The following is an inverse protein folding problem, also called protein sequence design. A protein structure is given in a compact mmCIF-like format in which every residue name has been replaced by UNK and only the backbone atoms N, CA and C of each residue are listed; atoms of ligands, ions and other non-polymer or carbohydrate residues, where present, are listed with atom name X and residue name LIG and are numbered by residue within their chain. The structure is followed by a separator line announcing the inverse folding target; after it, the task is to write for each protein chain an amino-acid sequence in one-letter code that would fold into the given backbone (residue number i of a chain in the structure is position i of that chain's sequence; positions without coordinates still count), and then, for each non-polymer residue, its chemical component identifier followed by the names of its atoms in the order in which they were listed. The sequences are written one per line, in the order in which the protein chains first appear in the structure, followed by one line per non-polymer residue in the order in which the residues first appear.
data_IF_014706862678
#
_entry.id   IF_014706862678
#
_cell.length_a   1.000
_cell.length_b   1.000
_cell.length_c   1.000
_cell.angle_alpha   90.00
_cell.angle_beta   90.00
_cell.angle_gamma   90.00
#
_symmetry.space_group_name_H-M   'P 1'
#
loop_
_entity.id
_entity.type
_entity.pdbx_description
1 polymer ?
#
# COMPACT_ATOMS: atom_id res chain seq x y z
N UNK A 1 -9.25 -27.99 13.96
CA UNK A 1 -9.82 -27.74 14.44
C UNK A 1 -9.57 -27.62 14.61
N UNK A 2 -10.22 -27.98 14.20
CA UNK A 2 -10.38 -27.13 14.72
C UNK A 2 -9.76 -27.17 14.50
N UNK A 3 -8.86 -27.00 14.47
CA UNK A 3 -9.35 -26.44 14.79
C UNK A 3 -8.91 -26.70 15.23
N UNK A 4 -9.28 -26.83 14.98
CA UNK A 4 -8.98 -26.15 15.28
C UNK A 4 -8.79 -25.96 15.09
N UNK A 5 -7.85 -26.17 14.82
CA UNK A 5 -8.06 -25.53 15.25
C UNK A 5 -7.57 -25.61 15.32
N UNK A 6 -6.88 -25.64 15.10
CA UNK A 6 -6.89 -25.15 15.43
C UNK A 6 -6.67 -24.90 15.79
N UNK A 7 -6.22 -24.86 15.57
CA UNK A 7 -6.46 -24.42 15.73
C UNK A 7 -5.94 -24.37 16.00
N UNK A 8 -5.28 -24.18 15.02
CA UNK A 8 -5.47 -23.46 15.20
C UNK A 8 -5.07 -23.52 15.32
N UNK A 9 -4.64 -23.84 15.26
CA UNK A 9 -4.59 -22.93 15.58
C UNK A 9 -4.56 -22.70 15.61
N UNK A 10 -4.33 -22.43 15.27
CA UNK A 10 -4.67 -21.87 15.30
C UNK A 10 -4.61 -21.87 15.44
N UNK A 11 -4.57 -21.31 15.11
CA UNK A 11 -4.60 -20.64 14.72
C UNK A 11 -4.20 -19.89 15.11
N UNK A 12 -3.54 -19.63 14.95
CA UNK A 12 -4.22 -18.36 14.90
C UNK A 12 -3.57 -18.28 13.47
N UNK A 13 -3.73 -18.71 12.71
CA UNK A 13 -3.78 -18.22 11.44
C UNK A 13 -5.10 -17.46 10.93
N UNK A 14 -5.76 -18.35 11.41
CA UNK A 14 -7.46 -17.50 11.45
C UNK A 14 -7.04 -15.76 12.11
N UNK A 15 -6.52 -15.77 12.70
CA UNK A 15 -6.41 -14.10 13.55
C UNK A 15 -5.69 -13.58 12.10
N UNK A 16 -5.19 -14.03 11.64
CA UNK A 16 -4.59 -13.03 10.65
C UNK A 16 -5.13 -12.84 9.83
N UNK A 17 -6.31 -13.71 9.60
CA UNK A 17 -6.83 -13.47 8.23
C UNK A 17 -8.06 -12.46 8.54
N UNK A 18 -8.23 -12.48 9.80
CA UNK A 18 -9.15 -10.93 10.43
C UNK A 18 -8.89 -9.19 9.86
N UNK A 19 -7.32 -9.62 10.26
CA UNK A 19 -6.65 -8.05 9.92
C UNK A 19 -7.10 -7.45 8.41
N UNK A 20 -7.65 -6.57 8.42
CA UNK A 20 -7.73 -5.76 7.24
C UNK A 20 -6.40 -6.23 5.94
N UNK A 21 -7.17 -6.19 5.07
CA UNK A 21 -6.04 -6.41 3.74
C UNK A 21 -6.62 -5.96 2.46
N UNK A 22 -5.77 -4.93 2.10
CA UNK A 22 -6.36 -4.29 0.66
C UNK A 22 -5.24 -4.77 -0.63
N UNK A 23 -5.96 -4.39 -1.79
CA UNK A 23 -5.11 -5.15 -2.43
C UNK A 23 -5.13 -4.27 -3.93
N UNK A 24 -3.51 -3.81 -3.82
CA UNK A 24 -2.67 -2.85 -4.86
C UNK A 24 -2.65 -3.94 -6.11
N UNK A 25 -3.48 -3.37 -7.37
CA UNK A 25 -3.32 -3.53 -8.68
C UNK A 25 -2.49 -2.73 -9.82
N UNK A 26 -1.93 -3.55 -10.32
CA UNK A 26 -1.12 -2.52 -11.21
C UNK A 26 -1.49 -2.71 -12.68
N UNK A 27 -1.31 -1.82 -13.71
CA UNK A 27 -1.96 -1.84 -14.80
C UNK A 27 -1.56 -3.46 -15.34
N UNK A 28 -0.50 -3.81 -14.93
CA UNK A 28 -0.70 -5.18 -15.87
C UNK A 28 -1.48 -6.49 -15.32
N UNK A 29 -2.06 -6.12 -14.32
CA UNK A 29 -2.61 -7.48 -13.67
C UNK A 29 -2.21 -7.56 -12.63
N UNK A 30 -1.15 -7.50 -12.11
CA UNK A 30 -0.35 -8.02 -11.23
C UNK A 30 -0.75 -7.13 -9.87
N UNK A 31 -0.80 -7.86 -8.62
CA UNK A 31 -1.78 -7.62 -7.67
C UNK A 31 -0.57 -8.07 -6.43
N UNK A 32 -0.76 -7.44 -4.96
CA UNK A 32 -0.84 -7.47 -3.75
C UNK A 32 -0.99 -6.96 -2.98
N UNK A 33 -1.09 -7.79 -2.07
CA UNK A 33 -2.23 -7.55 -0.31
C UNK A 33 -1.28 -6.90 0.34
N UNK A 34 -1.82 -5.76 0.89
CA UNK A 34 -0.88 -4.88 1.75
C UNK A 34 -2.00 -4.82 2.76
N UNK A 35 -1.36 -5.31 4.45
CA UNK A 35 -2.45 -5.87 5.82
C UNK A 35 -1.90 -4.62 7.18
N UNK A 36 -1.05 -3.60 6.84
CA UNK A 36 -0.42 -2.78 7.75
C UNK A 36 0.37 -1.72 6.98
N UNK A 37 1.49 -1.20 8.26
CA UNK A 37 2.27 -0.41 7.52
C UNK A 37 3.26 -1.10 6.12
N UNK A 38 3.38 -0.64 5.18
CA UNK A 38 4.08 -1.27 4.26
C UNK A 38 4.77 0.03 3.17
N UNK A 39 6.36 -0.01 3.34
CA UNK A 39 6.65 0.98 2.70
C UNK A 39 7.31 0.72 1.45
N UNK A 40 6.52 1.37 0.31
CA UNK A 40 7.01 1.05 -1.52
C UNK A 40 7.62 1.45 -1.78
N UNK A 41 8.43 1.02 -2.64
CA UNK A 41 9.20 2.18 -3.41
C UNK A 41 9.71 0.54 -4.62
N UNK A 42 11.15 0.94 -5.05
CA UNK A 42 12.03 0.63 -6.11
C UNK A 42 13.30 -0.64 -4.92
N UNK A 43 13.42 -0.01 -3.84
CA UNK A 43 14.05 -0.54 -3.02
C UNK A 43 14.45 0.13 -2.02
N UNK A 44 12.92 -0.63 -1.08
CA UNK A 44 12.23 0.61 -0.15
C UNK A 44 13.28 -0.35 1.41
N UNK A 45 13.07 1.40 2.31
CA UNK A 45 14.28 1.15 3.32
C UNK A 45 12.86 1.69 4.19
N UNK A 46 12.60 1.06 5.51
CA UNK A 46 10.93 1.48 6.49
C UNK A 46 12.10 2.74 7.27
N UNK A 47 11.18 4.01 7.00
CA UNK A 47 11.84 5.24 7.93
C UNK A 47 12.06 4.64 9.15
N UNK A 48 12.99 5.66 10.03
CA UNK A 48 13.19 5.37 11.71
C UNK A 48 11.82 5.14 12.27
N UNK A 49 10.56 5.92 12.21
CA UNK A 49 9.30 6.24 12.91
C UNK A 49 8.78 5.37 12.77
N UNK A 50 9.25 4.47 11.50
CA UNK A 50 8.41 3.11 10.83
C UNK A 50 9.21 2.44 10.65
N UNK A 51 10.01 1.90 11.65
CA UNK A 51 11.07 0.59 11.28
C UNK A 51 10.00 -0.92 11.16
N UNK A 52 9.12 -0.67 11.79
CA UNK A 52 8.26 -2.18 11.90
C UNK A 52 7.44 -2.44 10.86
N UNK A 53 7.38 -1.35 9.68
CA UNK A 53 6.83 -1.12 8.61
C UNK A 53 7.26 -2.90 7.20
N UNK A 54 6.53 -3.38 6.77
CA UNK A 54 7.03 -3.87 6.00
C UNK A 54 7.24 -3.44 4.49
N UNK A 55 8.11 -4.02 3.59
CA UNK A 55 8.21 -3.28 2.27
C UNK A 55 8.11 -4.12 1.39
N UNK A 56 7.42 -3.47 0.05
CA UNK A 56 6.72 -3.96 -0.77
C UNK A 56 7.92 -3.22 -2.23
N UNK A 57 9.01 -4.03 -2.67
CA UNK A 57 9.24 -3.40 -4.20
C UNK A 57 8.08 -3.68 -5.20
N UNK A 58 7.94 -2.48 -5.96
CA UNK A 58 7.05 -2.74 -7.26
C UNK A 58 7.82 -2.57 -8.09
N UNK A 59 7.38 -3.75 -9.03
CA UNK A 59 8.08 -3.49 -10.90
C UNK A 59 7.90 -2.37 -11.22
N UNK A 60 9.43 -1.88 -11.74
CA UNK A 60 9.33 -0.08 -11.95
C UNK A 60 10.56 -0.43 -13.30
N UNK A 61 9.83 -0.89 -14.39
CA UNK A 61 11.13 -1.13 -15.39
C UNK A 61 11.66 0.24 -16.19
N UNK A 62 10.74 1.19 -15.84
CA UNK A 62 10.58 3.02 -16.29
C UNK A 62 11.23 3.90 -14.79
N UNK A 63 11.60 3.36 -14.32
CA UNK A 63 12.39 3.94 -12.81
C UNK A 63 11.68 4.77 -12.68
N UNK A 64 10.06 4.97 -12.04
CA UNK A 64 9.61 5.92 -12.15
C UNK A 64 9.52 6.16 -10.65
N UNK A 65 10.05 5.28 -9.84
CA UNK A 65 9.77 4.77 -8.14
C UNK A 65 11.03 5.50 -7.86
N UNK A 66 11.12 6.10 -6.69
CA UNK A 66 12.27 6.45 -5.86
C UNK A 66 12.42 5.12 -5.25
N UNK A 67 13.38 5.29 -4.69
CA UNK A 67 14.02 3.69 -3.75
C UNK A 67 13.05 3.24 -2.51
N UNK A 68 12.48 4.42 -1.70
CA UNK A 68 11.66 4.57 -0.67
C UNK A 68 10.88 5.58 -1.10
N UNK A 69 9.61 5.28 -1.83
CA UNK A 69 8.82 6.28 -2.62
C UNK A 69 7.56 6.76 -1.62
N UNK A 70 6.92 5.56 -0.99
CA UNK A 70 5.66 5.85 -0.07
C UNK A 70 5.43 5.17 1.31
N UNK A 71 4.63 5.73 2.03
CA UNK A 71 4.18 4.46 3.37
C UNK A 71 2.44 4.55 2.63
N UNK A 72 2.52 3.04 3.08
CA UNK A 72 0.95 2.80 3.37
C UNK A 72 0.62 2.27 4.62
N UNK A 73 -0.50 2.61 5.05
CA UNK A 73 -1.14 2.02 6.00
C UNK A 73 -2.08 2.00 6.15
N UNK A 74 -2.71 0.90 6.63
CA UNK A 74 -4.47 -0.48 6.38
C UNK A 74 -4.39 0.77 7.23
N UNK A 75 -6.41 1.02 7.27
CA UNK A 75 -6.95 0.48 8.17
C UNK A 75 -8.54 -0.21 7.94
N UNK A 76 -9.82 0.17 8.46
CA UNK A 76 -10.53 -1.28 8.23
C UNK A 76 -11.37 -0.58 6.80
N UNK A 77 -11.73 0.72 6.82
CA UNK A 77 -12.55 1.40 5.86
C UNK A 77 -11.63 2.55 4.66
N UNK A 78 -10.46 2.33 4.95
CA UNK A 78 -9.52 2.92 3.72
C UNK A 78 -7.92 2.98 4.29
N UNK A 79 -7.06 3.22 3.53
CA UNK A 79 -5.90 3.24 3.44
C UNK A 79 -5.46 4.71 3.26
N UNK A 80 -4.01 4.70 3.81
CA UNK A 80 -4.10 6.48 4.01
C UNK A 80 -2.36 6.16 3.23
N UNK A 81 -2.44 7.09 2.74
CA UNK A 81 -0.92 7.06 1.92
C UNK A 81 -0.04 8.42 2.21
N UNK A 82 1.44 8.14 2.39
CA UNK A 82 2.33 9.26 2.81
C UNK A 82 3.49 9.44 1.75
N UNK A 83 3.50 10.35 0.60
CA UNK A 83 4.39 10.57 0.26
C UNK A 83 5.80 10.63 1.16
N UNK A 84 6.92 9.96 0.93
CA UNK A 84 8.00 10.04 1.79
C UNK A 84 9.19 10.94 0.71
N UNK A 85 8.97 11.76 0.25
CA UNK A 85 9.66 13.14 -0.26
C UNK A 85 10.37 12.49 -1.56
N UNK A 86 9.31 12.08 -2.27
CA UNK A 86 9.76 11.08 -3.60
C UNK A 86 10.31 11.96 -4.41
N UNK A 87 10.83 11.73 -5.88
CA UNK A 87 11.60 12.48 -6.42
C UNK A 87 10.63 12.77 -7.70
N UNK A 88 9.20 11.80 -7.88
CA UNK A 88 8.12 11.71 -8.96
C UNK A 88 7.23 12.09 -8.66
N UNK A 89 6.81 11.65 -6.96
CA UNK A 89 5.94 12.40 -6.43
C UNK A 89 4.73 11.28 -6.30
N UNK A 90 3.71 11.91 -5.56
CA UNK A 90 2.53 10.62 -5.91
C UNK A 90 1.21 11.24 -5.49
N UNK A 91 0.23 11.10 -6.37
CA UNK A 91 -1.01 11.45 -6.81
C UNK A 91 -2.32 10.60 -6.68
N UNK A 92 -2.98 11.18 -6.07
CA UNK A 92 -4.44 10.24 -6.07
C UNK A 92 -5.04 10.82 -7.08
N UNK A 93 -5.70 9.77 -7.60
CA UNK A 93 -6.64 9.79 -8.69
C UNK A 93 -7.92 9.67 -8.22
N UNK A 94 -9.08 10.11 -8.99
CA UNK A 94 -10.31 10.05 -8.18
C UNK A 94 -11.41 9.17 -9.26
N UNK A 95 -12.28 8.19 -8.94
CA UNK A 95 -12.81 7.81 -10.20
C UNK A 95 -13.42 9.05 -11.21
N UNK A 96 -13.51 9.85 -10.76
CA UNK A 96 -13.83 10.57 -11.90
C UNK A 96 -12.96 11.35 -12.81
N UNK A 97 -11.55 10.81 -12.74
CA UNK A 97 -10.05 11.06 -12.97
C UNK A 97 -9.43 12.73 -12.63
N UNK A 98 -10.11 12.97 -11.47
CA UNK A 98 -9.45 14.26 -10.92
C UNK A 98 -8.20 13.54 -10.01
N UNK A 99 -6.87 14.60 -10.66
CA UNK A 99 -5.80 13.83 -9.62
C UNK A 99 -5.72 14.98 -8.62
N UNK A 100 -5.02 14.53 -7.90
CA UNK A 100 -4.30 15.52 -6.60
C UNK A 100 -2.75 15.09 -5.95
N UNK A 101 -1.67 15.94 -6.27
CA UNK A 101 -0.46 15.63 -5.86
C UNK A 101 -0.61 15.77 -4.23
N UNK A 102 -0.01 14.85 -3.36
CA UNK A 102 0.20 15.03 -1.88
C UNK A 102 1.43 15.43 -1.79
N UNK A 103 1.66 16.06 -1.16
CA UNK A 103 2.77 16.88 -0.98
C UNK A 103 3.89 16.00 0.02
N UNK A 104 5.45 16.13 -0.18
CA UNK A 104 6.00 14.99 0.74
C UNK A 104 5.89 15.30 2.33
N UNK A 105 5.47 13.90 3.02
CA UNK A 105 5.04 13.63 4.28
C UNK A 105 3.66 14.30 4.73
N UNK A 106 2.74 14.62 3.25
CA UNK A 106 1.41 14.73 3.73
C UNK A 106 1.03 13.25 3.67
N UNK A 107 -0.20 12.91 4.77
CA UNK A 107 -0.59 11.73 5.07
C UNK A 107 -2.52 12.28 4.49
N UNK A 108 -2.31 10.81 3.49
CA UNK A 108 -3.67 11.73 2.64
C UNK A 108 -4.73 10.12 2.36
N UNK A 109 -5.78 10.05 2.87
CA UNK A 109 -6.66 9.10 2.38
C UNK A 109 -6.89 8.76 1.27
N UNK A 110 -7.47 6.91 1.26
CA UNK A 110 -7.54 7.14 -0.13
C UNK A 110 -8.54 5.75 -0.20
N UNK A 111 -9.66 6.06 -0.77
CA UNK A 111 -11.06 5.25 -1.04
C UNK A 111 -10.44 4.20 -1.82
N UNK A 112 -11.40 3.21 -1.45
CA UNK A 112 -11.41 1.80 -2.47
C UNK A 112 -11.72 2.40 -3.36
N UNK A 113 -10.97 1.56 -4.96
CA UNK A 113 -11.21 2.26 -6.04
C UNK A 113 -10.53 3.20 -6.98
N UNK A 114 -10.16 3.66 -5.74
CA UNK A 114 -9.02 4.78 -6.46
C UNK A 114 -7.56 4.33 -6.90
N UNK A 115 -7.39 5.25 -7.51
CA UNK A 115 -5.73 4.70 -8.07
C UNK A 115 -5.16 5.62 -7.22
N UNK A 116 -3.46 5.01 -7.05
CA UNK A 116 -2.34 6.00 -6.98
C UNK A 116 -1.50 5.75 -7.75
N UNK A 117 -1.06 6.84 -7.72
CA UNK A 117 0.12 7.15 -9.02
C UNK A 117 1.62 7.49 -8.11
N UNK A 118 2.23 6.43 -8.10
CA UNK A 118 3.31 7.05 -7.38
C UNK A 118 4.76 6.94 -8.45
N UNK A 119 5.10 8.09 -8.52
CA UNK A 119 5.63 8.72 -9.60
C UNK A 119 4.41 8.61 -11.02
N UNK A 120 4.89 8.13 -11.68
CA UNK A 120 3.83 7.38 -13.04
C UNK A 120 3.66 6.47 -12.90
N UNK A 121 3.67 5.59 -12.06
CA UNK A 121 3.01 4.12 -11.79
C UNK A 121 1.89 4.16 -11.40
N UNK A 122 0.93 3.76 -11.87
CA UNK A 122 -0.67 3.61 -11.31
C UNK A 122 -0.43 2.64 -10.63
N UNK A 123 -1.31 2.70 -9.52
CA UNK A 123 -1.94 1.77 -8.72
C UNK A 123 -3.27 1.59 -8.31
N UNK A 124 -4.03 0.76 -8.71
CA UNK A 124 -5.22 0.66 -8.08
C UNK A 124 -5.35 0.47 -6.40
N UNK A 125 -6.07 0.45 -5.64
CA UNK A 125 -6.43 0.04 -4.56
C UNK A 125 -8.11 -0.24 -4.27
N UNK A 126 -8.04 -1.07 -3.55
CA UNK A 126 -9.12 -1.91 -3.61
C UNK A 126 -9.17 -2.15 -2.15
N UNK A 127 -10.61 -2.21 -1.46
CA UNK A 127 -10.92 -3.32 -0.26
C UNK A 127 -11.29 -4.56 -0.36
N UNK A 128 -10.80 -5.36 0.91
CA UNK A 128 -11.55 -6.75 0.79
C UNK A 128 -12.58 -7.39 0.26
#
# INVERSE_FOLDING_TARGET
AEAEAEATVLTPRSRAARAPSWTLTLSDGMTFAVTGATVIGRRPTPPALHADAATLALPDPQRMLSKTHALIEVEADAIWVTDLDSTNGTDIISGDGTARTIAPHERCRVLSGQTVSFGELPVRVDRP
#
